data_IF_827597020086
#
_entry.id   IF_827597020086
#
_cell.length_a   1.000
_cell.length_b   1.000
_cell.length_c   1.000
_cell.angle_alpha   90.00
_cell.angle_beta   90.00
_cell.angle_gamma   90.00
#
_symmetry.space_group_name_H-M   'P 1'
#
loop_
_entity.id
_entity.type
_entity.pdbx_description
1 polymer ?
#
# COMPACT_ATOMS: atom_id res chain seq x y z
N UNK A 1 28.15 -0.70 -18.42
CA UNK A 1 28.18 -1.84 -17.78
C UNK A 1 27.28 -3.26 -19.08
N UNK A 2 28.43 -3.85 -19.77
CA UNK A 2 27.54 -4.91 -20.82
C UNK A 2 26.55 -6.02 -20.05
N UNK A 3 25.80 -5.89 -20.46
CA UNK A 3 24.32 -6.71 -19.63
C UNK A 3 24.60 -7.91 -20.15
N UNK A 4 24.77 -8.86 -19.73
CA UNK A 4 24.77 -10.33 -20.46
C UNK A 4 23.64 -10.65 -20.98
N UNK A 5 23.21 -10.66 -22.40
CA UNK A 5 21.85 -11.04 -22.90
C UNK A 5 21.29 -12.27 -21.73
N UNK A 6 20.43 -12.59 -21.21
CA UNK A 6 19.49 -13.17 -20.58
C UNK A 6 18.86 -13.99 -22.46
N UNK A 7 19.52 -15.18 -21.87
CA UNK A 7 19.17 -16.94 -22.73
C UNK A 7 18.44 -17.68 -22.50
N UNK A 8 17.49 -18.14 -23.25
CA UNK A 8 16.56 -17.20 -23.69
C UNK A 8 15.93 -15.63 -23.36
N UNK A 9 15.63 -14.81 -23.94
CA UNK A 9 15.28 -14.00 -23.86
C UNK A 9 13.52 -13.75 -23.07
N UNK A 10 13.41 -13.10 -22.01
CA UNK A 10 12.39 -13.35 -21.24
C UNK A 10 12.00 -12.18 -20.34
N UNK A 11 10.68 -12.07 -20.97
CA UNK A 11 9.11 -10.94 -20.60
C UNK A 11 8.47 -11.12 -19.18
N UNK A 12 8.88 -10.35 -18.11
CA UNK A 12 7.59 -10.73 -17.18
C UNK A 12 6.93 -9.75 -16.97
N UNK A 13 5.50 -10.07 -17.39
CA UNK A 13 5.13 -9.02 -17.01
C UNK A 13 3.75 -8.98 -15.74
N UNK A 14 4.04 -8.13 -14.79
CA UNK A 14 2.91 -8.45 -13.77
C UNK A 14 1.84 -7.29 -13.63
N UNK A 15 0.72 -7.92 -13.47
CA UNK A 15 -0.80 -7.21 -13.50
C UNK A 15 -1.15 -6.95 -12.57
N UNK A 16 -1.28 -5.84 -12.28
CA UNK A 16 -2.45 -5.36 -10.98
C UNK A 16 -3.42 -5.17 -10.92
N UNK A 17 -4.50 -6.12 -11.31
CA UNK A 17 -5.83 -5.91 -11.12
C UNK A 17 -6.75 -5.54 -9.92
N UNK A 18 -7.56 -4.96 -10.10
CA UNK A 18 -8.71 -4.55 -9.50
C UNK A 18 -8.72 -5.12 -8.19
N UNK A 19 -9.33 -5.15 -6.57
CA UNK A 19 -9.25 -5.56 -6.26
C UNK A 19 -10.23 -6.38 -6.01
N UNK A 20 -10.34 -7.51 -5.43
CA UNK A 20 -10.85 -8.81 -6.02
C UNK A 20 -12.22 -8.90 -4.38
N UNK A 21 -11.56 -8.18 -3.68
CA UNK A 21 -12.15 -8.00 -2.06
C UNK A 21 -12.97 -6.53 -2.01
N UNK A 22 -14.20 -6.28 -1.71
CA UNK A 22 -14.64 -4.64 -2.02
C UNK A 22 -14.69 -4.53 -0.19
N UNK A 23 -14.80 -5.31 0.57
CA UNK A 23 -15.15 -4.84 2.27
C UNK A 23 -14.85 -6.09 2.91
N UNK A 24 -13.89 -5.80 4.22
CA UNK A 24 -13.60 -7.10 4.85
C UNK A 24 -14.34 -8.23 5.44
N UNK A 25 -15.71 -8.13 5.19
CA UNK A 25 -16.87 -9.07 4.88
C UNK A 25 -16.74 -10.42 3.64
N UNK A 26 -16.28 -9.21 2.89
CA UNK A 26 -15.73 -10.34 1.70
C UNK A 26 -14.44 -11.07 1.84
N UNK A 27 -13.22 -10.45 2.48
CA UNK A 27 -12.03 -11.47 3.01
C UNK A 27 -12.21 -12.56 4.39
N UNK A 28 -13.41 -12.23 5.11
CA UNK A 28 -13.83 -12.96 6.06
C UNK A 28 -14.43 -14.39 4.75
N UNK A 29 -15.66 -13.96 4.21
CA UNK A 29 -16.33 -14.93 3.58
C UNK A 29 -15.03 -16.30 2.57
N UNK A 30 -13.79 -15.72 2.29
CA UNK A 30 -12.89 -15.97 1.62
C UNK A 30 -12.25 -16.79 2.31
N UNK A 31 -12.35 -16.46 3.66
CA UNK A 31 -11.22 -17.49 4.62
C UNK A 31 -10.22 -16.91 4.94
N UNK A 32 -9.95 -15.88 4.32
CA UNK A 32 -8.80 -14.99 4.72
C UNK A 32 -8.57 -14.65 6.30
N UNK A 33 -9.49 -14.52 7.14
CA UNK A 33 -9.73 -14.07 8.25
C UNK A 33 -10.63 -14.48 9.05
N UNK A 34 -10.90 -14.74 10.23
CA UNK A 34 -12.26 -15.43 11.41
C UNK A 34 -13.19 -13.99 11.26
N UNK A 35 -14.62 -14.15 10.90
CA UNK A 35 -15.62 -13.10 10.75
C UNK A 35 -15.31 -12.54 12.36
N UNK A 36 -15.12 -13.47 13.29
CA UNK A 36 -14.73 -12.48 14.66
C UNK A 36 -13.55 -11.41 14.90
N UNK A 37 -13.06 -11.86 13.94
CA UNK A 37 -11.96 -10.39 14.19
C UNK A 37 -12.43 -9.05 13.26
N UNK A 38 -13.40 -8.98 12.78
CA UNK A 38 -13.63 -7.88 11.88
C UNK A 38 -14.38 -6.89 12.82
N UNK A 39 -14.55 -7.50 13.85
CA UNK A 39 -15.34 -5.94 14.72
C UNK A 39 -14.15 -5.10 15.24
N UNK A 40 -13.04 -5.92 15.77
CA UNK A 40 -11.58 -5.45 16.43
C UNK A 40 -11.07 -4.57 15.08
N UNK A 41 -10.80 -5.21 14.03
CA UNK A 41 -10.23 -4.19 13.00
C UNK A 41 -11.02 -3.09 12.25
N UNK A 42 -11.92 -3.34 12.74
CA UNK A 42 -13.30 -1.99 12.63
C UNK A 42 -12.68 -0.51 13.57
N UNK A 43 -12.87 -1.46 14.81
CA UNK A 43 -12.46 -0.68 16.18
C UNK A 43 -11.13 -0.10 16.15
N UNK A 44 -10.19 -0.77 15.87
CA UNK A 44 -8.94 -0.74 15.30
C UNK A 44 -8.35 0.47 14.25
N UNK A 45 -9.21 0.89 13.05
CA UNK A 45 -9.19 1.92 12.34
C UNK A 45 -9.84 2.67 12.81
N UNK A 46 -10.93 2.40 13.97
CA UNK A 46 -11.81 3.76 13.70
C UNK A 46 -11.10 4.15 14.78
N UNK A 47 -10.18 3.95 15.87
CA UNK A 47 -9.75 4.27 17.02
C UNK A 47 -8.39 4.98 16.48
N UNK A 48 -7.69 5.03 15.32
CA UNK A 48 -6.47 5.31 14.64
C UNK A 48 -5.46 4.73 15.55
N UNK A 49 -5.36 3.07 15.62
CA UNK A 49 -4.13 3.03 16.17
C UNK A 49 -3.44 2.48 15.32
N UNK A 50 -2.49 2.12 15.48
CA UNK A 50 -0.76 1.99 14.43
C UNK A 50 -0.81 0.10 14.00
N UNK A 51 -1.13 0.02 12.92
CA UNK A 51 -1.39 -1.60 12.58
C UNK A 51 -0.04 -1.47 11.51
N UNK A 52 0.60 -3.08 12.10
CA UNK A 52 1.91 -3.66 11.18
C UNK A 52 1.03 -5.06 10.53
N UNK A 53 1.14 -5.00 9.74
CA UNK A 53 0.66 -5.95 9.03
C UNK A 53 2.01 -6.90 8.12
N UNK A 54 2.80 -8.08 8.56
CA UNK A 54 3.34 -8.99 8.62
C UNK A 54 2.96 -9.89 7.52
N UNK A 55 4.17 -10.71 6.88
CA UNK A 55 3.94 -11.76 5.98
C UNK A 55 4.49 -12.12 4.67
N UNK A 56 5.01 -12.97 4.60
CA UNK A 56 5.63 -13.36 3.14
C UNK A 56 5.16 -13.17 1.79
N UNK A 57 6.02 -13.06 0.94
CA UNK A 57 5.65 -12.26 -0.29
C UNK A 57 4.24 -13.44 -0.87
N UNK A 58 3.36 -12.38 -1.40
CA UNK A 58 1.87 -13.56 -2.36
C UNK A 58 0.71 -13.48 -0.88
N UNK A 59 1.44 -13.52 0.34
CA UNK A 59 0.15 -13.74 1.50
C UNK A 59 -1.00 -13.10 1.65
N UNK A 60 -0.79 -11.88 0.63
CA UNK A 60 -2.46 -11.07 0.89
C UNK A 60 -1.74 -9.74 1.05
N UNK A 61 -0.63 -9.47 1.65
CA UNK A 61 -1.04 -7.98 2.36
C UNK A 61 -1.35 -6.47 2.07
N UNK A 62 -0.77 -6.10 0.92
CA UNK A 62 -1.65 -5.40 0.00
C UNK A 62 -3.15 -5.33 -0.19
N UNK A 63 -3.74 -6.46 -0.51
CA UNK A 63 -4.93 -6.81 -0.25
C UNK A 63 -5.65 -6.24 0.64
N UNK A 64 -5.16 -6.78 1.67
CA UNK A 64 -5.51 -7.23 2.94
C UNK A 64 -5.76 -5.01 3.85
N UNK A 65 -4.45 -4.31 3.55
CA UNK A 65 -4.37 -3.52 3.65
C UNK A 65 -5.07 -2.27 2.68
N UNK A 66 -5.26 -2.60 1.29
CA UNK A 66 -6.53 -2.11 0.69
C UNK A 66 -8.01 -1.97 1.11
N UNK A 67 -7.94 -3.44 2.21
CA UNK A 67 -9.32 -3.02 2.55
C UNK A 67 -9.70 -2.66 3.83
N UNK A 68 -8.68 -3.09 4.82
CA UNK A 68 -8.65 -1.77 6.09
C UNK A 68 -8.42 -0.28 5.82
N UNK A 69 -8.38 -0.09 4.26
CA UNK A 69 -8.08 1.39 3.92
C UNK A 69 -9.74 1.98 3.42
N UNK A 70 -10.51 1.21 3.38
CA UNK A 70 -11.67 1.29 2.98
C UNK A 70 -12.71 1.37 4.42
N UNK A 71 -11.71 0.98 5.71
CA UNK A 71 -12.53 1.21 6.83
C UNK A 71 -12.26 2.86 7.35
N UNK A 72 -11.39 3.61 6.64
CA UNK A 72 -11.27 4.97 6.92
C UNK A 72 -11.81 5.92 6.80
N UNK A 73 -12.02 7.02 7.64
CA UNK A 73 -13.50 7.83 7.60
C UNK A 73 -12.90 9.01 6.12
N UNK A 74 -14.15 8.77 5.27
CA UNK A 74 -14.37 9.85 4.43
C UNK A 74 -13.78 11.22 4.33
N UNK A 75 -13.91 11.97 5.51
CA UNK A 75 -13.03 13.12 6.14
C UNK A 75 -11.72 12.94 6.29
N UNK A 76 -11.26 12.21 6.47
CA UNK A 76 -9.61 11.76 7.00
C UNK A 76 -8.99 11.85 5.87
N UNK A 77 -7.85 12.56 5.80
CA UNK A 77 -6.54 13.03 4.96
C UNK A 77 -5.30 11.98 4.96
N UNK A 78 -5.50 10.97 4.23
CA UNK A 78 -4.57 9.37 3.77
C UNK A 78 -3.20 10.08 2.41
N UNK A 79 -2.10 9.89 3.30
CA UNK A 79 -1.03 9.61 2.66
C UNK A 79 -0.09 8.46 2.37
N UNK A 80 -0.45 8.18 1.35
CA UNK A 80 0.30 6.47 0.71
C UNK A 80 2.07 6.86 0.58
N UNK A 81 2.91 6.12 1.12
CA UNK A 81 4.58 6.27 0.53
C UNK A 81 4.02 4.62 0.46
N UNK A 82 4.90 4.43 -0.76
CA UNK A 82 5.09 2.97 -1.68
C UNK A 82 7.02 3.58 -2.68
N UNK A 83 7.46 2.34 -2.48
CA UNK A 83 8.83 2.65 -3.53
C UNK A 83 7.90 2.34 -4.77
N UNK A 84 7.14 1.51 -5.16
CA UNK A 84 6.46 1.18 -6.17
C UNK A 84 5.01 0.92 -6.17
N UNK A 85 4.09 2.18 -7.02
CA UNK A 85 2.83 2.29 -6.19
C UNK A 85 2.11 1.06 -6.85
N UNK A 86 1.77 0.27 -5.48
CA UNK A 86 0.77 -0.74 -6.03
C UNK A 86 -0.40 -0.60 -4.98
N UNK A 87 -0.54 0.12 -4.47
CA UNK A 87 -1.74 0.21 -3.49
C UNK A 87 -2.99 1.09 -4.00
N UNK A 88 -2.78 1.84 -4.98
CA UNK A 88 -3.19 3.05 -5.74
C UNK A 88 -4.72 2.99 -4.90
N UNK A 89 -4.52 3.44 -3.75
CA UNK A 89 -5.99 4.22 -2.64
C UNK A 89 -6.51 5.60 -3.37
N UNK A 90 -5.27 6.21 -3.64
CA UNK A 90 -5.80 7.49 -4.26
C UNK A 90 -7.38 7.74 -5.41
N UNK A 91 -7.84 5.94 -5.67
CA UNK A 91 -8.99 5.91 -6.64
C UNK A 91 -10.22 5.63 -5.82
N UNK A 92 -9.64 5.34 -4.52
CA UNK A 92 -10.92 4.74 -3.81
C UNK A 92 -11.27 5.14 -1.86
N UNK A 93 -10.33 6.33 -2.18
CA UNK A 93 -10.17 7.34 -0.85
C UNK A 93 -10.35 8.53 -1.85
N UNK A 94 -11.44 9.55 -0.82
CA UNK A 94 -11.55 10.73 -1.32
C UNK A 94 -10.43 11.76 -1.60
N UNK A 95 -9.95 11.95 -0.12
CA UNK A 95 -9.03 12.72 0.65
C UNK A 95 -7.24 11.75 0.40
N UNK A 96 -6.72 11.27 -0.78
CA UNK A 96 -5.81 10.45 -0.55
C UNK A 96 -4.41 11.11 -1.71
N UNK A 97 -3.07 10.63 -0.86
CA UNK A 97 -2.07 12.00 -1.66
C UNK A 97 -1.50 10.10 -1.86
N UNK A 98 -0.72 10.42 -2.76
CA UNK A 98 0.06 9.07 -3.28
C UNK A 98 1.58 9.39 -3.74
N UNK A 99 2.76 9.18 -3.25
CA UNK A 99 3.99 9.80 -2.90
C UNK A 99 4.59 8.41 -3.38
N UNK A 100 4.99 8.42 -4.21
CA UNK A 100 6.40 6.92 -4.73
C UNK A 100 7.36 7.39 -4.83
N UNK A 101 8.48 6.54 -4.54
CA UNK A 101 9.88 6.13 -4.42
C UNK A 101 10.56 6.85 -6.05
N UNK A 102 11.34 7.21 -6.62
CA UNK A 102 12.25 6.97 -7.19
C UNK A 102 14.23 6.57 -7.70
N UNK A 103 14.36 5.70 -7.60
CA UNK A 103 15.42 5.45 -7.98
C UNK A 103 16.12 6.27 -8.81
N UNK A 104 17.63 6.49 -8.34
CA UNK A 104 18.65 7.56 -9.01
C UNK A 104 18.27 7.23 -10.58
N UNK A 105 18.74 8.23 -11.23
CA UNK A 105 18.68 8.26 -12.93
C UNK A 105 20.66 7.26 -12.95
N UNK A 106 20.61 6.99 -14.50
CA UNK A 106 21.59 6.90 -14.91
C UNK A 106 22.85 6.95 -14.34
N UNK A 107 22.97 8.42 -13.88
CA UNK A 107 24.30 9.71 -13.31
C UNK A 107 24.29 9.56 -11.78
N UNK A 108 23.57 8.44 -11.24
CA UNK A 108 23.27 7.89 -9.41
C UNK A 108 22.70 9.18 -8.66
N UNK A 109 22.10 10.08 -9.55
CA UNK A 109 21.69 11.53 -9.04
C UNK A 109 20.15 11.71 -9.13
N UNK A 110 19.24 12.33 -8.16
CA UNK A 110 17.88 12.39 -8.19
C UNK A 110 16.94 11.76 -7.82
N UNK A 111 17.46 10.44 -7.15
CA UNK A 111 16.83 9.97 -6.34
C UNK A 111 15.50 10.18 -5.11
N UNK A 112 14.74 9.87 -5.28
CA UNK A 112 13.45 9.77 -4.35
C UNK A 112 13.59 8.96 -2.99
N UNK A 113 14.29 8.80 -2.44
CA UNK A 113 13.89 7.81 -1.23
C UNK A 113 12.78 7.72 -0.15
N UNK A 114 12.51 6.87 0.75
CA UNK A 114 11.20 6.77 1.20
C UNK A 114 11.31 7.25 2.75
N UNK A 115 12.56 7.36 2.79
CA UNK A 115 13.06 8.78 4.00
C UNK A 115 12.54 10.21 3.36
N UNK A 116 12.62 10.56 2.24
CA UNK A 116 12.40 11.99 1.96
C UNK A 116 10.80 12.04 2.07
N UNK A 117 10.44 11.06 1.39
CA UNK A 117 9.01 10.93 1.41
C UNK A 117 8.04 11.09 2.95
N UNK A 118 8.91 10.61 3.45
CA UNK A 118 8.52 10.41 5.22
C UNK A 118 8.22 12.13 5.91
N UNK A 119 9.12 12.04 5.13
CA UNK A 119 9.38 13.71 5.58
C UNK A 119 8.55 14.73 5.02
N UNK A 120 8.67 14.49 3.90
CA UNK A 120 7.31 15.59 3.07
C UNK A 120 5.79 15.31 3.38
N UNK A 121 5.35 14.00 3.65
CA UNK A 121 4.17 13.32 3.58
C UNK A 121 3.52 14.20 5.27
N UNK A 122 4.69 14.03 6.45
CA UNK A 122 4.47 14.70 7.49
C UNK A 122 4.13 16.21 7.42
N UNK A 123 4.20 16.44 6.85
CA UNK A 123 4.32 18.27 6.42
C UNK A 123 2.73 18.45 5.43
N UNK A 124 2.23 17.40 4.78
CA UNK A 124 1.15 17.46 4.57
C UNK A 124 -0.62 17.13 5.34
N UNK A 125 -0.23 17.27 6.78
CA UNK A 125 -1.06 17.10 7.06
C UNK A 125 -1.82 16.10 7.52
N UNK A 126 -1.53 14.73 7.68
CA UNK A 126 -2.28 13.88 6.94
C UNK A 126 -3.09 13.43 8.61
N UNK A 127 -4.26 12.93 8.95
CA UNK A 127 -4.44 12.07 9.55
C UNK A 127 -3.89 10.73 9.95
N UNK A 128 -3.70 10.04 8.43
CA UNK A 128 -2.85 8.54 8.50
C UNK A 128 -2.05 8.96 7.12
N UNK A 129 -1.02 8.20 7.35
CA UNK A 129 0.02 7.59 6.83
C UNK A 129 0.44 5.79 6.29
N UNK A 130 0.08 5.75 5.41
CA UNK A 130 0.25 4.05 5.18
C UNK A 130 1.54 3.83 4.32
N UNK A 131 2.27 2.89 4.76
CA UNK A 131 3.41 2.35 4.17
C UNK A 131 3.28 0.90 3.29
N UNK A 132 3.47 1.24 1.90
CA UNK A 132 2.99 0.09 1.43
C UNK A 132 4.26 -0.85 1.83
N UNK A 133 5.57 -0.82 1.84
CA UNK A 133 6.41 -1.89 2.50
C UNK A 133 7.42 -1.17 3.38
N UNK A 134 8.59 -2.05 4.08
CA UNK A 134 9.22 -1.35 4.89
C UNK A 134 10.30 -2.48 4.62
#
# INVERSE_FOLDING_TARGET
>A
ALWPPARPMSLTIRRHPPSRFRDIGSLAAAGFLPPAVIPLLEAAVAGRLNILIAGGAGAGKTTFMRVLARLIATEERVVTIEDQSELHLWRELHDCISLEGRPPNTEGRRAITIQMLVHEGLRMSPDRIIYGEV
#
